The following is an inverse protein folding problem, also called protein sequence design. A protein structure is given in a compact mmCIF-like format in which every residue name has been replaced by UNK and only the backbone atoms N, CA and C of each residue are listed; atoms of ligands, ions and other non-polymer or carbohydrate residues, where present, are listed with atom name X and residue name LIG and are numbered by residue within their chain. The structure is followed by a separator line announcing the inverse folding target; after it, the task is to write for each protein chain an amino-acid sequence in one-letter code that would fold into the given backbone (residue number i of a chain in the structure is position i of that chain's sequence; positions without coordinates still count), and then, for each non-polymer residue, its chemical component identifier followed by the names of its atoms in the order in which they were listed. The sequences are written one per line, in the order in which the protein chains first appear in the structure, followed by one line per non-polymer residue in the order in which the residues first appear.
data_IF_849947658527
#
_entry.id   IF_849947658527
#
_cell.length_a   1.000
_cell.length_b   1.000
_cell.length_c   1.000
_cell.angle_alpha   90.00
_cell.angle_beta   90.00
_cell.angle_gamma   90.00
#
_symmetry.space_group_name_H-M   'P 1'
#
loop_
_entity.id
_entity.type
_entity.pdbx_description
1 polymer ?
#
# COMPACT_ATOMS: atom_id res chain seq x y z
N UNK A 1 19.24 -2.11 30.49
CA UNK A 1 18.11 -3.20 29.84
C UNK A 1 18.02 -3.13 28.25
N UNK A 2 18.34 -4.32 27.66
CA UNK A 2 18.57 -4.54 26.07
C UNK A 2 17.45 -4.09 25.67
N UNK A 3 16.25 -3.46 24.50
CA UNK A 3 15.59 -3.25 24.13
C UNK A 3 15.18 -5.03 23.42
N UNK A 4 14.19 -5.62 23.81
CA UNK A 4 13.58 -6.61 23.29
C UNK A 4 13.40 -5.98 21.73
N UNK A 5 14.14 -6.79 20.95
CA UNK A 5 14.13 -7.23 19.58
C UNK A 5 12.69 -8.02 19.54
N UNK A 6 11.59 -7.03 19.09
CA UNK A 6 10.50 -7.39 18.49
C UNK A 6 10.59 -8.03 17.17
N UNK A 7 10.94 -9.19 17.04
CA UNK A 7 10.70 -9.70 15.70
C UNK A 7 9.17 -9.38 15.54
N UNK A 8 8.98 -8.72 14.15
CA UNK A 8 7.54 -8.69 13.91
C UNK A 8 6.88 -9.60 13.66
N UNK A 9 5.74 -9.82 13.85
CA UNK A 9 4.75 -11.09 13.59
C UNK A 9 4.89 -11.58 12.31
N UNK A 10 4.82 -12.40 11.38
CA UNK A 10 4.69 -12.88 10.54
C UNK A 10 3.78 -12.66 9.57
N UNK A 11 3.92 -12.47 8.39
CA UNK A 11 2.63 -11.94 7.55
C UNK A 11 2.53 -13.20 7.43
N UNK A 12 0.40 -12.72 7.77
CA UNK A 12 -0.31 -13.73 6.91
C UNK A 12 -0.12 -14.82 5.87
N UNK A 13 -0.44 -15.90 6.04
CA UNK A 13 -0.16 -16.38 4.53
C UNK A 13 -1.43 -16.43 4.08
N UNK A 14 -1.51 -15.99 2.16
CA UNK A 14 -2.53 -15.96 1.23
C UNK A 14 -2.00 -16.50 0.07
N UNK A 15 -2.53 -17.58 -0.46
CA UNK A 15 -2.09 -18.41 -1.78
C UNK A 15 -2.09 -17.12 -3.26
N UNK A 16 -1.00 -17.09 -3.65
CA UNK A 16 -0.39 -16.18 -4.99
C UNK A 16 -0.50 -15.26 -4.20
N UNK A 17 -0.27 -14.44 -3.24
CA UNK A 17 0.36 -13.60 -2.49
C UNK A 17 2.12 -13.49 -2.27
N UNK A 18 2.60 -12.42 -3.15
CA UNK A 18 4.57 -12.32 -3.11
C UNK A 18 4.21 -10.89 -1.57
N UNK A 19 4.66 -11.08 -0.56
CA UNK A 19 5.63 -9.93 0.36
C UNK A 19 6.85 -9.06 -0.15
N UNK A 20 6.61 -7.84 -0.73
CA UNK A 20 7.99 -7.29 -0.43
C UNK A 20 7.86 -6.01 0.45
N UNK A 21 9.13 -5.19 0.86
CA UNK A 21 9.35 -3.92 1.16
C UNK A 21 9.77 -3.08 0.34
N UNK A 22 9.25 -2.12 0.08
CA UNK A 22 9.70 -1.00 -0.92
C UNK A 22 10.00 0.54 -0.12
N UNK A 23 11.58 0.87 -0.27
CA UNK A 23 11.67 2.27 0.46
C UNK A 23 11.48 3.37 -0.43
N UNK A 24 10.80 4.13 0.35
CA UNK A 24 10.00 5.49 -0.38
C UNK A 24 10.00 6.41 0.78
N UNK A 25 11.02 7.46 0.01
CA UNK A 25 11.56 8.93 1.07
C UNK A 25 11.99 8.41 2.59
N UNK A 26 12.75 7.61 2.65
CA UNK A 26 12.84 7.20 3.94
C UNK A 26 12.35 6.04 4.67
N UNK A 27 10.90 6.23 4.11
CA UNK A 27 10.13 4.91 4.68
C UNK A 27 9.97 3.48 3.87
N UNK A 28 10.47 2.57 5.06
CA UNK A 28 10.24 1.07 4.37
C UNK A 28 8.72 0.88 4.36
N UNK A 29 8.03 0.25 3.26
CA UNK A 29 6.50 0.30 2.56
C UNK A 29 6.65 -1.40 3.08
N UNK A 30 5.98 -1.96 3.17
CA UNK A 30 5.10 -3.24 3.22
C UNK A 30 4.01 -3.30 1.68
N UNK A 31 4.50 -4.58 1.01
CA UNK A 31 3.41 -4.43 0.03
C UNK A 31 3.46 -6.16 -0.20
N UNK A 32 1.82 -6.48 -0.22
CA UNK A 32 1.49 -7.85 -0.67
C UNK A 32 1.06 -7.77 -1.64
N UNK A 33 1.64 -8.37 -3.14
CA UNK A 33 1.38 -8.62 -4.43
C UNK A 33 0.94 -9.70 -4.90
N UNK A 34 -0.39 -9.88 -5.61
CA UNK A 34 -1.02 -10.62 -6.51
C UNK A 34 -1.67 -10.84 -7.48
N UNK A 35 -1.45 -12.23 -8.83
CA UNK A 35 -1.92 -11.67 -9.83
C UNK A 35 -1.02 -10.75 -10.74
N UNK A 36 -1.33 -10.57 -12.17
CA UNK A 36 -0.85 -9.73 -13.33
C UNK A 36 -1.76 -9.54 -14.52
N UNK A 37 -1.36 -8.42 -14.48
CA UNK A 37 -2.13 -7.17 -15.95
C UNK A 37 -2.25 -5.89 -15.41
N UNK A 38 -3.60 -4.97 -15.21
CA UNK A 38 -3.20 -3.86 -15.31
C UNK A 38 -3.10 -3.52 -13.61
N UNK A 39 -2.25 -2.65 -12.98
CA UNK A 39 -1.85 -2.37 -11.58
C UNK A 39 -3.36 -1.62 -10.87
N UNK A 40 -3.45 -1.85 -9.75
CA UNK A 40 -4.56 -1.89 -8.68
C UNK A 40 -3.85 -1.72 -8.00
N UNK A 41 -3.75 -0.46 -7.15
CA UNK A 41 -3.33 -0.04 -5.78
C UNK A 41 -4.62 -0.43 -4.99
N UNK A 42 -4.37 -1.06 -3.67
CA UNK A 42 -5.39 -0.94 -2.47
C UNK A 42 -5.26 -0.21 -1.50
N UNK A 43 -5.36 0.26 -1.07
CA UNK A 43 -5.54 1.29 0.27
C UNK A 43 -6.36 1.42 1.36
N UNK A 44 -6.03 0.35 2.70
CA UNK A 44 -6.67 0.00 3.34
C UNK A 44 -7.48 1.10 4.62
N UNK A 45 -8.28 0.86 5.52
CA UNK A 45 -9.13 1.51 6.31
C UNK A 45 -8.27 1.73 7.42
N UNK A 46 -8.63 2.40 8.55
CA UNK A 46 -8.11 2.16 10.11
C UNK A 46 -9.26 1.80 10.85
N UNK A 47 -8.60 0.55 11.70
CA UNK A 47 -7.62 0.22 11.99
C UNK A 47 -7.40 -0.78 11.55
N UNK A 48 -6.76 -1.04 10.08
CA UNK A 48 -6.87 -1.90 8.93
C UNK A 48 -5.56 -2.60 8.87
N UNK A 49 -4.85 -3.56 7.42
CA UNK A 49 -3.79 -3.48 6.99
C UNK A 49 -4.15 -4.39 5.85
N UNK A 50 -3.25 -4.34 4.79
CA UNK A 50 -3.37 -5.10 3.64
C UNK A 50 -4.14 -6.17 3.37
N UNK A 51 -3.98 -7.16 4.78
CA UNK A 51 -4.83 -8.37 4.77
C UNK A 51 -6.62 -8.55 5.00
N UNK A 52 -6.95 -7.39 4.93
CA UNK A 52 -8.23 -6.36 4.83
C UNK A 52 -8.83 -7.14 3.35
N UNK A 53 -7.83 -7.30 2.59
CA UNK A 53 -7.91 -7.51 0.81
C UNK A 53 -8.24 -8.77 0.52
N UNK A 54 -8.09 -9.84 1.42
CA UNK A 54 -7.67 -10.89 1.26
C UNK A 54 -8.62 -12.16 0.65
N UNK A 55 -10.25 -11.48 0.99
CA UNK A 55 -11.16 -11.89 0.01
C UNK A 55 -11.36 -11.48 -1.24
N UNK A 56 -10.50 -10.16 -1.57
CA UNK A 56 -10.81 -9.78 -2.88
C UNK A 56 -9.79 -9.91 -3.62
N UNK A 57 -8.58 -10.31 -3.61
CA UNK A 57 -7.12 -10.63 -3.86
C UNK A 57 -7.51 -12.17 -4.47
N UNK A 58 -8.37 -13.29 -4.33
CA UNK A 58 -8.70 -14.55 -5.16
C UNK A 58 -9.28 -14.19 -6.50
N UNK A 59 -10.52 -13.03 -6.23
CA UNK A 59 -11.75 -12.49 -7.10
C UNK A 59 -10.82 -11.56 -8.08
N UNK A 60 -10.03 -10.91 -8.25
CA UNK A 60 -9.44 -9.90 -8.67
C UNK A 60 -7.62 -10.39 -9.24
N UNK A 61 -7.09 -10.91 -8.72
CA UNK A 61 -6.06 -11.18 -9.52
C UNK A 61 -5.99 -12.24 -10.82
N UNK A 62 -7.01 -12.61 -11.20
CA UNK A 62 -6.74 -13.41 -12.24
C UNK A 62 -6.92 -11.74 -13.31
N UNK A 63 -7.47 -11.19 -13.58
CA UNK A 63 -7.44 -10.12 -14.22
C UNK A 63 -6.38 -8.52 -13.98
N UNK A 64 -6.15 -8.67 -12.52
CA UNK A 64 -5.34 -7.31 -11.78
C UNK A 64 -4.21 -7.96 -11.29
N UNK A 65 -2.95 -6.56 -11.58
CA UNK A 65 -1.80 -7.35 -10.74
C UNK A 65 -2.01 -5.94 -9.47
N UNK A 66 -2.93 -6.64 -8.49
CA UNK A 66 -3.11 -6.39 -7.27
C UNK A 66 -1.88 -5.71 -6.32
N UNK A 67 -1.69 -4.70 -5.38
CA UNK A 67 -0.83 -3.84 -5.25
C UNK A 67 -1.72 -3.56 -3.98
N UNK A 68 -1.64 -4.35 -2.74
CA UNK A 68 -1.89 -3.85 -1.53
C UNK A 68 -0.48 -3.50 -0.32
N UNK A 69 -0.69 -2.45 -0.21
CA UNK A 69 0.18 -1.09 0.66
C UNK A 69 -0.44 -1.51 2.14
N UNK A 70 0.40 -1.83 2.90
CA UNK A 70 0.63 -1.09 4.63
C UNK A 70 0.63 0.32 4.57
N UNK A 71 0.08 1.03 4.72
CA UNK A 71 0.11 2.44 4.61
C UNK A 71 0.94 2.86 5.97
N UNK A 72 2.15 3.54 5.90
CA UNK A 72 3.54 4.01 6.91
C UNK A 72 2.40 4.40 8.35
N UNK A 73 3.06 3.60 9.38
CA UNK A 73 2.18 3.38 10.67
C UNK A 73 1.33 2.17 10.64
N UNK A 74 1.33 1.30 9.70
CA UNK A 74 0.63 0.18 9.95
C UNK A 74 1.17 -1.02 9.44
N UNK A 75 0.71 -2.09 9.98
CA UNK A 75 1.25 -3.67 10.03
C UNK A 75 2.67 -3.85 9.33
N UNK A 76 2.96 -4.50 8.49
CA UNK A 76 4.53 -4.10 8.33
C UNK A 76 5.18 -3.41 7.66
N UNK A 77 4.63 -2.02 8.06
CA UNK A 77 5.66 -1.01 6.82
C UNK A 77 6.44 -0.72 8.68
N UNK A 78 7.00 0.62 8.13
CA UNK A 78 7.65 1.39 9.11
C UNK A 78 6.88 2.41 9.80
N UNK A 79 6.93 2.63 11.11
CA UNK A 79 5.73 3.57 12.17
C UNK A 79 6.90 4.91 12.41
N UNK A 80 7.12 6.05 11.19
CA UNK A 80 7.98 6.85 11.64
C UNK A 80 7.01 7.42 12.79
N UNK A 81 7.71 8.97 13.81
CA UNK A 81 7.80 9.27 14.55
C UNK A 81 6.45 10.68 13.80
N UNK A 82 6.77 10.94 12.91
CA UNK A 82 5.82 11.92 12.36
C UNK A 82 5.67 11.48 10.58
N UNK A 83 4.61 12.18 10.09
CA UNK A 83 4.60 12.65 8.47
C UNK A 83 3.15 11.80 8.38
N UNK A 84 2.12 12.10 9.16
CA UNK A 84 0.83 10.91 9.38
C UNK A 84 -0.64 12.09 8.54
N UNK A 85 0.09 13.33 7.71
CA UNK A 85 -0.75 14.02 7.45
C UNK A 85 -1.15 14.18 5.88
N UNK A 86 -1.97 14.00 5.27
CA UNK A 86 -2.78 13.83 4.03
C UNK A 86 -1.81 13.65 2.81
N UNK A 87 -0.89 14.78 2.88
CA UNK A 87 0.40 15.32 1.69
C UNK A 87 1.43 14.29 2.27
N UNK A 88 2.27 13.76 3.29
CA UNK A 88 2.89 12.77 3.43
C UNK A 88 2.50 10.89 2.96
N UNK A 89 0.82 10.45 3.58
CA UNK A 89 0.49 10.16 2.69
C UNK A 89 0.61 9.35 1.05
N UNK A 90 -0.04 10.65 0.81
CA UNK A 90 -0.14 10.98 -1.11
C UNK A 90 1.33 10.38 -1.42
N UNK A 91 2.28 11.29 -1.18
CA UNK A 91 3.57 11.30 -1.57
C UNK A 91 4.33 10.07 -0.90
N UNK A 92 3.56 9.27 -0.37
CA UNK A 92 4.09 7.93 -0.22
C UNK A 92 3.92 6.75 -1.45
N UNK A 93 2.20 7.09 -1.53
CA UNK A 93 2.06 6.49 -2.32
C UNK A 93 2.58 6.50 -3.84
N UNK A 94 2.69 7.95 -3.99
CA UNK A 94 3.41 8.38 -5.31
C UNK A 94 4.83 7.57 -5.64
N UNK A 95 5.89 7.70 -4.50
CA UNK A 95 6.97 7.35 -4.65
C UNK A 95 7.09 5.91 -4.71
N UNK A 96 5.62 5.13 -3.92
CA UNK A 96 6.03 4.03 -4.22
C UNK A 96 5.59 3.15 -5.95
N UNK A 97 4.62 4.30 -6.43
CA UNK A 97 4.54 3.81 -7.84
C UNK A 97 5.93 4.44 -8.77
N UNK A 98 6.49 5.32 -8.17
CA UNK A 98 8.04 5.51 -9.14
C UNK A 98 8.86 4.35 -8.83
N UNK A 99 8.96 3.53 -7.36
CA UNK A 99 9.26 2.60 -7.25
C UNK A 99 9.54 1.53 -8.22
N UNK A 100 7.90 1.15 -7.85
CA UNK A 100 7.32 0.03 -8.47
C UNK A 100 7.21 0.17 -10.73
N UNK A 101 8.09 1.31 -10.95
CA UNK A 101 7.51 1.36 -12.03
C UNK A 101 6.46 1.47 -12.72
N UNK A 102 5.32 2.45 -11.98
CA UNK A 102 3.94 2.74 -12.30
C UNK A 102 3.82 3.84 -12.98
N UNK A 103 3.75 3.96 -13.94
CA UNK A 103 3.22 5.09 -14.61
C UNK A 103 1.36 5.62 -14.44
N UNK A 104 0.60 4.67 -14.09
CA UNK A 104 -0.75 4.99 -13.83
C UNK A 104 -1.29 3.70 -13.16
N UNK A 105 -1.98 3.43 -12.65
CA UNK A 105 -3.13 2.66 -11.80
C UNK A 105 -4.52 3.00 -11.74
N UNK A 106 -5.23 1.96 -11.60
CA UNK A 106 -6.57 2.04 -10.45
C UNK A 106 -6.29 2.36 -9.40
N UNK A 107 -6.36 3.20 -8.60
CA UNK A 107 -6.25 3.25 -6.65
C UNK A 107 -7.73 2.46 -5.60
N UNK A 108 -8.28 1.77 -5.45
CA UNK A 108 -8.98 1.76 -4.60
C UNK A 108 -8.96 2.05 -3.31
N UNK A 109 -9.69 2.78 -2.64
CA UNK A 109 -9.26 3.25 -1.08
C UNK A 109 -10.62 2.90 -0.69
N UNK A 110 -10.48 2.28 1.05
CA UNK A 110 -11.47 1.72 1.79
C UNK A 110 -10.89 2.97 3.06
N UNK A 111 -12.36 3.37 3.61
CA UNK A 111 -12.05 4.55 4.64
C UNK A 111 -11.96 5.71 4.73
N UNK A 112 -11.91 6.87 5.47
CA UNK A 112 -11.64 8.03 5.07
C UNK A 112 -11.75 8.50 4.31
N UNK A 113 -13.11 8.67 3.60
CA UNK A 113 -13.76 9.93 2.86
C UNK A 113 -15.34 9.13 2.04
N UNK A 114 -16.07 9.56 3.60
CA UNK A 114 -17.71 9.44 3.24
C UNK A 114 -18.01 7.91 4.37
N UNK A 115 -17.84 8.31 5.34
CA UNK A 115 -18.75 7.10 6.62
C UNK A 115 -18.10 5.49 6.46
N UNK A 116 -18.44 4.82 6.97
CA UNK A 116 -18.48 3.01 7.18
C UNK A 116 -18.87 2.60 6.10
N UNK A 117 -17.76 2.30 5.19
CA UNK A 117 -17.82 1.46 4.16
C UNK A 117 -17.39 2.02 2.42
N UNK A 118 -17.26 3.36 2.70
CA UNK A 118 -17.12 3.71 1.11
C UNK A 118 -15.82 3.35 0.87
N UNK A 119 -16.02 2.84 -0.51
CA UNK A 119 -14.91 2.55 -1.25
C UNK A 119 -15.11 3.07 -2.34
N UNK A 120 -13.78 4.16 -2.83
CA UNK A 120 -14.05 4.99 -4.05
C UNK A 120 -12.81 4.20 -5.11
N UNK A 121 -12.78 4.29 -6.06
CA UNK A 121 -12.17 3.86 -7.81
C UNK A 121 -11.67 5.12 -8.17
N UNK A 122 -10.77 5.43 -8.28
CA UNK A 122 -9.90 6.50 -9.19
C UNK A 122 -8.92 5.78 -10.08
N UNK A 123 -8.42 6.62 -11.06
CA UNK A 123 -7.12 6.51 -11.90
C UNK A 123 -6.26 7.93 -11.65
N UNK A 124 -5.08 6.95 -11.03
CA UNK A 124 -4.04 7.47 -10.73
C UNK A 124 -3.21 7.63 -11.83
N UNK A 125 -2.61 9.25 -12.00
CA UNK A 125 -1.09 9.22 -13.27
C UNK A 125 -0.32 9.70 -12.14
N UNK A 126 0.87 9.05 -12.11
CA UNK A 126 2.29 9.46 -11.64
C UNK A 126 2.79 10.51 -12.80
N UNK A 127 2.98 11.44 -12.42
CA UNK A 127 3.63 12.81 -12.65
C UNK A 127 5.14 13.00 -12.49
N UNK A 128 5.91 12.26 -12.76
CA UNK A 128 7.37 12.06 -12.56
C UNK A 128 8.57 13.13 -13.54
N UNK A 129 7.56 14.00 -14.25
CA UNK A 129 8.00 14.47 -15.21
C UNK A 129 7.91 15.87 -14.81
N UNK A 130 8.78 16.17 -13.58
CA UNK A 130 9.63 17.49 -13.54
C UNK A 130 10.23 17.44 -11.86
N UNK A 131 11.42 18.01 -11.56
CA UNK A 131 12.27 18.19 -10.09
C UNK A 131 11.34 18.57 -9.32
N UNK A 132 11.27 18.04 -8.13
CA UNK A 132 11.60 18.96 -6.53
C UNK A 132 12.99 19.52 -6.33
N UNK A 133 12.60 21.15 -6.06
CA UNK A 133 13.15 21.65 -5.90
C UNK A 133 12.98 22.04 -4.04
#
# INVERSE_FOLDING_TARGET
MKPLETVPAPQPEVAGVHHSQVNVRGVRLHVAQAGTGEPVVLLHGFPQHWYGWRRLIPLLSERYRLICVDQRGFGWSDAPARGYDTDSRVADIIGLLDALGLDRVRLIGHDWGRGPGSTSVSRLRNASGTSWR
#
